data_IF_372329817165
#
_entry.id   IF_372329817165
#
_cell.length_a   1.000
_cell.length_b   1.000
_cell.length_c   1.000
_cell.angle_alpha   90.00
_cell.angle_beta   90.00
_cell.angle_gamma   90.00
#
_symmetry.space_group_name_H-M   'P 1'
#
loop_
_entity.id
_entity.type
_entity.pdbx_description
1 polymer ?
#
# COMPACT_ATOMS: atom_id res chain seq x y z
N UNK A 1 -28.90 -16.15 16.94
CA UNK A 1 -27.58 -15.02 17.91
C UNK A 1 -28.01 -14.65 19.13
N UNK A 2 -26.43 -15.31 20.10
CA UNK A 2 -26.87 -14.83 21.46
C UNK A 2 -26.77 -13.66 21.91
N UNK A 3 -27.48 -13.41 22.96
CA UNK A 3 -27.24 -12.61 24.07
C UNK A 3 -26.19 -12.70 24.80
N UNK A 4 -25.46 -11.08 25.28
CA UNK A 4 -24.55 -10.86 25.74
C UNK A 4 -24.64 -11.67 27.10
N UNK A 5 -25.87 -12.18 27.65
CA UNK A 5 -25.95 -12.61 28.90
C UNK A 5 -25.55 -14.49 28.74
N UNK A 6 -26.08 -14.49 27.53
CA UNK A 6 -25.78 -16.35 26.94
C UNK A 6 -23.92 -16.31 27.01
N UNK A 7 -23.91 -15.71 26.02
CA UNK A 7 -22.08 -15.33 26.60
C UNK A 7 -21.67 -15.68 27.43
N UNK A 8 -22.07 -14.84 28.83
CA UNK A 8 -20.88 -14.54 29.91
C UNK A 8 -21.57 -15.78 30.84
N UNK A 9 -22.63 -16.44 30.42
CA UNK A 9 -22.60 -17.23 31.32
C UNK A 9 -21.90 -18.71 30.61
N UNK A 10 -22.10 -18.79 29.49
CA UNK A 10 -21.06 -19.73 28.52
C UNK A 10 -19.75 -20.16 28.68
N UNK A 11 -19.32 -18.54 29.89
CA UNK A 11 -17.67 -18.16 30.05
C UNK A 11 -17.74 -18.90 31.06
N UNK A 12 -19.05 -19.15 32.43
CA UNK A 12 -19.05 -19.55 33.59
C UNK A 12 -19.34 -18.44 34.70
N UNK A 13 -19.71 -17.22 34.28
CA UNK A 13 -20.69 -16.35 34.78
C UNK A 13 -19.35 -14.81 34.49
N UNK A 14 -19.50 -13.60 35.03
CA UNK A 14 -18.56 -12.12 35.05
C UNK A 14 -17.19 -12.78 35.08
N UNK A 15 -16.92 -13.22 36.27
CA UNK A 15 -15.58 -13.47 37.21
C UNK A 15 -14.74 -14.59 36.20
N UNK A 16 -15.40 -15.62 35.88
CA UNK A 16 -14.64 -16.77 34.62
C UNK A 16 -14.75 -16.08 33.72
N UNK A 17 -15.57 -15.25 32.98
CA UNK A 17 -15.17 -14.67 31.20
C UNK A 17 -14.20 -13.59 31.63
N UNK A 18 -14.22 -13.03 32.76
CA UNK A 18 -12.91 -11.77 32.94
C UNK A 18 -11.58 -12.44 33.36
N UNK A 19 -11.38 -13.78 33.99
CA UNK A 19 -10.33 -14.48 33.95
C UNK A 19 -10.11 -15.19 32.53
N UNK A 20 -10.67 -15.81 31.61
CA UNK A 20 -10.56 -16.48 30.75
C UNK A 20 -10.31 -15.79 29.76
N UNK A 21 -10.55 -14.55 29.41
CA UNK A 21 -10.64 -13.37 28.62
C UNK A 21 -9.16 -12.64 28.85
N UNK A 22 -8.58 -12.73 29.93
CA UNK A 22 -7.57 -12.15 30.68
C UNK A 22 -7.89 -10.12 30.65
N UNK A 23 -9.52 -10.14 31.29
CA UNK A 23 -9.69 -8.54 30.95
C UNK A 23 -10.23 -8.34 32.71
N UNK A 24 -10.49 -6.79 32.49
CA UNK A 24 -11.17 -6.95 34.22
C UNK A 24 -12.47 -6.94 34.41
N UNK A 25 -13.29 -7.89 35.61
CA UNK A 25 -14.47 -7.98 35.76
C UNK A 25 -15.40 -6.73 35.47
N UNK A 26 -14.87 -5.27 35.39
CA UNK A 26 -15.76 -3.81 35.18
C UNK A 26 -15.21 -4.05 33.73
N UNK A 27 -14.85 -4.54 32.57
CA UNK A 27 -14.95 -4.90 31.10
C UNK A 27 -16.11 -5.35 30.89
N UNK A 28 -16.34 -6.62 31.54
CA UNK A 28 -17.38 -7.52 31.37
C UNK A 28 -18.96 -7.05 31.78
N UNK A 29 -19.17 -5.97 32.75
CA UNK A 29 -19.88 -5.24 33.32
C UNK A 29 -19.98 -4.08 32.50
N UNK A 30 -19.31 -3.34 31.71
CA UNK A 30 -19.57 -2.53 30.58
C UNK A 30 -20.13 -3.70 29.44
N UNK A 31 -20.09 -4.86 29.16
CA UNK A 31 -20.50 -5.19 28.07
C UNK A 31 -22.31 -5.36 28.42
N UNK A 32 -22.29 -5.87 29.56
CA UNK A 32 -23.83 -6.09 30.04
C UNK A 32 -24.48 -5.10 29.61
N UNK A 33 -23.92 -3.07 30.60
CA UNK A 33 -24.76 -2.26 30.12
C UNK A 33 -24.84 -2.16 28.96
N UNK A 34 -23.87 -2.12 27.80
CA UNK A 34 -23.88 -1.60 26.34
C UNK A 34 -24.12 -2.83 25.96
N UNK A 35 -24.98 -3.98 25.72
CA UNK A 35 -25.47 -5.19 25.16
C UNK A 35 -24.97 -5.22 24.22
N UNK A 36 -23.65 -5.13 24.05
CA UNK A 36 -22.22 -5.63 22.88
C UNK A 36 -21.09 -6.21 23.44
N UNK A 37 -20.55 -6.88 23.00
CA UNK A 37 -18.93 -7.20 23.16
C UNK A 37 -18.22 -6.55 22.17
N UNK A 38 -17.18 -5.58 22.28
CA UNK A 38 -16.57 -4.93 21.53
C UNK A 38 -15.21 -6.37 20.62
N UNK A 39 -15.53 -5.82 19.71
CA UNK A 39 -14.96 -7.12 18.67
C UNK A 39 -13.55 -7.31 19.34
N UNK A 40 -12.53 -6.01 19.24
CA UNK A 40 -11.41 -6.79 20.32
C UNK A 40 -11.00 -7.77 20.84
N UNK A 41 -12.55 -8.56 21.48
CA UNK A 41 -12.19 -9.67 22.41
C UNK A 41 -12.92 -10.99 20.94
N UNK A 42 -13.58 -10.83 20.72
CA UNK A 42 -14.18 -11.69 19.96
C UNK A 42 -13.02 -12.82 19.15
N UNK A 43 -11.83 -12.61 19.21
CA UNK A 43 -11.02 -14.11 18.91
C UNK A 43 -10.99 -14.65 20.34
N UNK A 44 -11.15 -14.20 21.37
CA UNK A 44 -10.27 -14.88 22.58
C UNK A 44 -11.55 -15.67 23.17
N UNK A 45 -12.90 -14.85 22.73
CA UNK A 45 -14.04 -15.39 23.39
C UNK A 45 -14.39 -16.62 21.98
N UNK A 46 -14.43 -16.39 20.85
CA UNK A 46 -14.38 -17.51 20.10
C UNK A 46 -13.73 -19.06 20.20
N UNK A 47 -12.31 -18.67 20.33
CA UNK A 47 -11.30 -19.47 21.01
C UNK A 47 -11.97 -20.40 22.27
N UNK A 48 -12.32 -19.47 23.49
CA UNK A 48 -12.69 -20.01 24.43
C UNK A 48 -14.40 -20.58 24.69
N UNK A 49 -14.91 -20.51 23.79
CA UNK A 49 -16.35 -21.13 23.85
C UNK A 49 -16.90 -21.84 22.61
N UNK A 50 -15.91 -21.80 21.46
CA UNK A 50 -16.52 -22.89 20.15
C UNK A 50 -17.46 -22.16 19.40
N UNK A 51 -18.33 -20.73 20.16
CA UNK A 51 -19.47 -20.71 19.16
C UNK A 51 -18.83 -19.77 17.58
N UNK A 52 -19.73 -20.03 16.55
CA UNK A 52 -19.62 -19.41 15.54
C UNK A 52 -19.65 -17.81 15.38
N UNK A 53 -18.64 -17.03 14.32
CA UNK A 53 -18.73 -15.20 14.29
C UNK A 53 -20.14 -15.17 14.21
N UNK A 54 -21.08 -15.66 13.66
CA UNK A 54 -22.86 -15.55 13.29
C UNK A 54 -23.16 -15.65 14.68
N UNK A 55 -23.22 -16.37 15.86
CA UNK A 55 -23.71 -16.48 16.58
C UNK A 55 -23.63 -15.26 18.02
N UNK A 56 -22.26 -14.19 17.54
CA UNK A 56 -22.01 -13.08 18.88
C UNK A 56 -23.10 -12.10 18.75
N UNK A 57 -23.21 -11.40 19.84
CA UNK A 57 -24.32 -10.75 19.90
C UNK A 57 -23.93 -9.37 18.56
N UNK A 58 -24.91 -9.05 18.15
CA UNK A 58 -24.50 -7.69 17.41
C UNK A 58 -25.28 -6.70 17.93
N UNK A 59 -24.72 -6.00 18.23
CA UNK A 59 -25.03 -4.62 19.62
C UNK A 59 -26.66 -4.35 19.21
N UNK A 60 -27.36 -3.72 19.52
CA UNK A 60 -28.76 -3.40 19.06
C UNK A 60 -28.70 -2.20 18.98
N UNK A 61 -28.69 -1.83 17.08
CA UNK A 61 -28.94 -0.64 17.17
C UNK A 61 -30.11 0.14 17.29
N UNK A 62 -30.38 0.15 18.82
CA UNK A 62 -30.89 1.40 19.15
C UNK A 62 -30.45 3.12 18.82
N UNK A 63 -31.52 3.74 18.06
CA UNK A 63 -30.68 4.94 17.60
C UNK A 63 -29.76 5.63 19.18
N UNK A 64 -28.43 5.78 18.74
CA UNK A 64 -28.03 6.71 20.05
C UNK A 64 -28.63 8.17 19.72
N UNK A 65 -29.12 8.62 21.00
CA UNK A 65 -29.10 10.25 20.63
C UNK A 65 -28.15 11.23 19.93
N UNK A 66 -28.14 11.23 18.60
CA UNK A 66 -27.71 11.94 17.66
C UNK A 66 -27.63 12.97 18.42
N UNK A 67 -26.15 13.96 18.36
CA UNK A 67 -26.05 15.05 18.52
C UNK A 67 -26.25 15.64 17.41
N UNK A 68 -27.20 16.76 17.32
CA UNK A 68 -27.66 17.48 16.29
C UNK A 68 -26.89 17.71 14.79
N UNK A 69 -27.29 16.57 14.52
CA UNK A 69 -26.92 16.73 12.69
C UNK A 69 -27.01 18.32 11.87
N UNK A 70 -25.33 18.88 12.75
CA UNK A 70 -25.07 19.85 12.14
C UNK A 70 -25.60 19.30 10.54
N UNK A 71 -26.01 20.22 9.86
CA UNK A 71 -26.41 19.48 8.22
C UNK A 71 -25.10 20.29 7.68
N UNK A 72 -25.08 18.35 6.89
CA UNK A 72 -24.08 18.52 6.35
C UNK A 72 -24.58 18.90 4.88
N UNK A 73 -24.05 20.61 4.32
CA UNK A 73 -24.00 20.59 3.46
C UNK A 73 -23.30 20.10 2.86
N UNK A 74 -23.61 19.23 1.50
CA UNK A 74 -23.10 18.70 0.53
C UNK A 74 -22.48 19.84 -0.18
N UNK A 75 -20.81 20.23 0.12
CA UNK A 75 -19.83 19.85 -0.57
C UNK A 75 -19.70 19.42 -2.31
N UNK A 76 -20.14 18.67 -2.16
CA UNK A 76 -19.75 17.69 -3.33
C UNK A 76 -20.13 18.74 -4.60
N UNK A 77 -21.23 19.56 -4.53
CA UNK A 77 -22.48 19.51 -5.76
C UNK A 77 -21.64 20.99 -6.35
N UNK A 78 -20.60 21.56 -5.77
CA UNK A 78 -19.87 23.01 -6.26
C UNK A 78 -18.61 21.70 -7.53
N UNK A 79 -19.39 21.34 -8.23
CA UNK A 79 -17.91 20.96 -9.41
C UNK A 79 -16.69 22.02 -9.83
N UNK A 80 -15.43 21.16 -9.69
CA UNK A 80 -14.35 22.19 -9.68
C UNK A 80 -14.36 23.26 -9.93
N UNK A 81 -14.37 24.47 -9.68
CA UNK A 81 -14.35 26.07 -10.31
C UNK A 81 -12.67 25.61 -10.40
N UNK A 82 -12.49 26.46 -11.46
CA UNK A 82 -11.15 27.17 -12.02
C UNK A 82 -10.68 28.41 -11.31
N UNK A 83 -9.84 28.46 -10.30
CA UNK A 83 -9.31 29.05 -9.26
C UNK A 83 -9.46 30.76 -10.55
N UNK A 84 -10.09 31.69 -10.04
CA UNK A 84 -9.78 33.30 -10.91
C UNK A 84 -8.57 33.46 -11.17
N UNK A 85 -8.06 34.32 -12.51
CA UNK A 85 -6.96 35.05 -12.30
C UNK A 85 -7.00 36.00 -11.96
N UNK A 86 -6.14 36.29 -10.70
CA UNK A 86 -5.85 38.29 -10.57
C UNK A 86 -6.19 38.52 -9.16
N UNK A 87 -7.06 37.10 -7.83
CA UNK A 87 -7.33 37.58 -6.90
C UNK A 87 -6.84 36.78 -5.82
N UNK A 88 -6.20 38.08 -5.19
CA UNK A 88 -5.75 37.60 -3.66
C UNK A 88 -6.69 36.93 -2.75
N UNK A 89 -6.29 35.45 -1.81
CA UNK A 89 -7.07 34.73 -1.25
C UNK A 89 -8.58 34.93 -1.45
N UNK A 90 -8.64 33.78 -2.23
CA UNK A 90 -10.08 33.44 -2.52
C UNK A 90 -10.89 32.63 -0.76
N UNK A 91 -12.06 33.42 -0.59
CA UNK A 91 -12.57 33.04 0.85
C UNK A 91 -13.05 31.38 0.68
N UNK A 92 -12.52 30.67 1.37
CA UNK A 92 -13.17 28.99 1.49
C UNK A 92 -14.69 29.07 1.76
N UNK A 93 -15.05 28.27 1.16
CA UNK A 93 -16.44 27.96 1.59
C UNK A 93 -16.49 27.52 2.79
N UNK A 94 -18.21 28.11 3.27
CA UNK A 94 -18.64 27.59 5.07
C UNK A 94 -18.17 25.92 4.99
N UNK A 95 -17.28 25.36 5.80
CA UNK A 95 -17.25 23.97 6.85
C UNK A 95 -15.73 23.58 5.80
N UNK A 96 -15.03 24.43 5.30
CA UNK A 96 -13.72 23.94 4.55
C UNK A 96 -12.77 24.47 5.20
N UNK A 97 -11.76 23.44 5.31
CA UNK A 97 -10.80 23.76 6.36
C UNK A 97 -9.75 23.42 5.74
N UNK A 98 -9.31 22.59 4.49
CA UNK A 98 -8.30 22.44 3.68
C UNK A 98 -9.12 22.35 2.65
N UNK A 99 -7.85 22.38 1.36
CA UNK A 99 -7.87 22.26 -0.05
C UNK A 99 -7.16 21.67 -1.02
N UNK A 100 -7.65 20.93 -2.20
CA UNK A 100 -6.39 20.51 -3.07
C UNK A 100 -6.65 21.27 -4.55
N UNK A 101 -5.27 22.11 -4.40
CA UNK A 101 -5.30 22.91 -6.18
C UNK A 101 -4.41 22.01 -6.85
N UNK A 102 -4.71 22.18 -8.36
CA UNK A 102 -4.16 20.89 -9.21
C UNK A 102 -3.22 22.31 -10.11
N UNK A 103 -2.61 21.67 -10.78
CA UNK A 103 -1.73 22.76 -11.77
C UNK A 103 -2.74 23.21 -12.79
N UNK A 104 -3.73 22.35 -13.40
CA UNK A 104 -4.54 23.12 -14.71
C UNK A 104 -5.85 24.72 -13.67
N UNK A 105 -5.50 24.77 -12.38
CA UNK A 105 -6.32 25.45 -11.46
C UNK A 105 -7.48 25.09 -11.09
N UNK A 106 -7.61 23.70 -11.10
CA UNK A 106 -8.77 23.60 -10.31
C UNK A 106 -8.70 23.12 -9.46
N UNK A 107 -9.65 23.42 -8.49
CA UNK A 107 -9.99 23.63 -7.01
C UNK A 107 -11.04 22.67 -6.47
N UNK A 108 -10.45 21.68 -4.99
CA UNK A 108 -11.27 20.81 -4.56
C UNK A 108 -11.30 21.61 -3.32
N UNK A 109 -12.67 21.84 -2.23
CA UNK A 109 -12.44 22.25 -1.47
C UNK A 109 -13.02 20.79 -0.47
N UNK A 110 -12.79 21.32 0.78
CA UNK A 110 -13.13 19.85 1.99
C UNK A 110 -12.74 20.19 3.50
N UNK A 111 -12.87 19.33 4.14
CA UNK A 111 -12.20 18.94 5.47
C UNK A 111 -10.86 18.29 5.36
N UNK A 112 -10.03 18.99 6.45
CA UNK A 112 -8.95 18.73 6.77
C UNK A 112 -8.42 17.86 8.11
N UNK A 113 -7.92 16.87 7.68
CA UNK A 113 -8.11 15.54 8.76
C UNK A 113 -6.43 15.44 8.66
N UNK A 114 -6.01 14.27 9.68
CA UNK A 114 -4.24 14.26 9.82
C UNK A 114 -3.79 15.36 10.46
N UNK A 115 -2.86 15.63 9.90
CA UNK A 115 -1.95 16.73 10.24
C UNK A 115 -1.95 18.17 9.53
N UNK A 116 -1.83 18.90 10.25
CA UNK A 116 -1.84 20.70 9.97
C UNK A 116 -0.26 20.68 8.67
N UNK A 117 -0.52 21.20 7.52
CA UNK A 117 0.51 21.09 6.88
C UNK A 117 0.19 21.30 5.56
N UNK A 118 1.05 21.81 3.79
CA UNK A 118 0.67 22.24 2.83
C UNK A 118 1.57 21.11 2.18
N UNK A 119 1.31 19.75 0.84
CA UNK A 119 2.26 19.23 0.64
C UNK A 119 2.02 19.08 -1.08
N UNK A 120 3.08 19.21 -1.80
CA UNK A 120 2.58 19.14 -3.27
C UNK A 120 3.50 17.55 -3.83
N UNK A 121 2.44 17.06 -4.75
CA UNK A 121 2.29 15.43 -4.85
C UNK A 121 2.28 15.39 -6.19
N UNK A 122 2.06 13.96 -7.20
CA UNK A 122 1.32 13.55 -7.91
C UNK A 122 0.15 12.97 -7.32
N UNK A 123 -1.14 13.74 -8.18
CA UNK A 123 -2.61 13.30 -7.39
C UNK A 123 -3.00 11.60 -8.20
N UNK A 124 -2.20 10.63 -7.57
CA UNK A 124 -3.01 9.37 -8.09
C UNK A 124 -4.60 8.86 -7.40
N UNK A 125 -4.86 7.71 -8.00
CA UNK A 125 -6.46 6.85 -6.87
C UNK A 125 -5.71 5.71 -7.10
N UNK A 126 -6.33 5.36 -5.53
CA UNK A 126 -6.38 3.89 -5.43
C UNK A 126 -7.66 3.17 -5.42
N UNK A 127 -8.38 2.15 -5.59
CA UNK A 127 -9.73 1.31 -5.97
C UNK A 127 -9.66 0.37 -5.01
N UNK A 128 -8.73 -0.01 -4.03
CA UNK A 128 -9.15 -1.41 -2.93
C UNK A 128 -9.81 -0.56 -1.79
N UNK A 129 -10.72 -2.02 -1.68
CA UNK A 129 -11.54 -1.43 -0.63
C UNK A 129 -11.21 -1.40 1.03
N UNK A 130 -10.34 -2.21 0.72
CA UNK A 130 -9.20 -2.56 2.15
C UNK A 130 -7.91 -1.81 2.39
N UNK A 131 -6.90 -2.00 3.02
CA UNK A 131 -6.11 -2.12 3.51
C UNK A 131 -4.98 -0.35 3.19
N UNK A 132 -6.04 0.55 3.64
CA UNK A 132 -5.51 2.14 3.35
C UNK A 132 -3.88 1.95 4.11
N UNK A 133 -3.92 1.27 5.48
CA UNK A 133 -3.01 1.67 6.45
C UNK A 133 -1.52 1.53 5.23
N UNK A 134 -1.95 -0.06 5.05
CA UNK A 134 -0.44 -0.61 4.16
C UNK A 134 -0.45 0.25 2.98
N UNK A 135 -1.56 0.74 2.36
CA UNK A 135 -1.36 1.61 0.99
C UNK A 135 -0.09 3.32 1.40
N UNK A 136 -1.10 3.19 2.24
CA UNK A 136 0.02 4.66 3.00
C UNK A 136 1.50 4.36 3.10
N UNK A 137 1.60 2.74 3.84
CA UNK A 137 3.20 2.82 4.07
C UNK A 137 3.44 2.23 3.04
N UNK A 138 3.04 1.75 1.67
CA UNK A 138 3.70 1.26 0.48
C UNK A 138 4.85 2.56 0.37
N UNK A 139 6.32 1.98 -0.17
CA UNK A 139 7.10 3.16 -0.43
C UNK A 139 6.88 3.36 -1.62
N UNK A 140 6.19 2.18 -2.44
CA UNK A 140 5.95 2.39 -3.94
C UNK A 140 5.20 4.44 -4.42
N UNK A 141 4.70 4.58 -2.78
CA UNK A 141 3.59 5.78 -3.28
C UNK A 141 4.44 7.00 -2.74
N UNK A 142 5.60 7.11 -2.72
CA UNK A 142 6.64 8.47 -2.58
C UNK A 142 6.65 9.32 -3.49
N UNK A 143 6.49 10.88 -3.07
CA UNK A 143 5.85 11.41 -4.15
C UNK A 143 4.39 12.04 -4.87
N UNK A 144 3.80 10.57 -4.24
CA UNK A 144 2.11 11.02 -4.51
C UNK A 144 1.04 11.02 -3.00
N UNK A 145 0.22 12.16 -3.67
CA UNK A 145 -1.15 12.16 -2.63
C UNK A 145 -2.34 11.02 -3.26
N UNK A 146 -2.67 10.46 -2.69
CA UNK A 146 -3.71 8.84 -2.62
C UNK A 146 -4.94 9.74 -2.73
N UNK A 147 -5.61 9.32 -3.69
CA UNK A 147 -7.24 9.37 -3.37
C UNK A 147 -8.08 8.08 -3.70
N UNK A 148 -8.51 8.21 -2.30
CA UNK A 148 -8.93 6.38 -2.25
C UNK A 148 -10.93 6.60 -2.95
N UNK A 149 -10.85 5.73 -3.72
CA UNK A 149 -12.36 5.16 -4.41
C UNK A 149 -12.96 4.96 -3.32
N UNK A 150 -12.77 4.15 -2.62
CA UNK A 150 -13.60 3.73 -1.16
C UNK A 150 -14.03 4.42 -0.25
N UNK A 151 -15.33 5.40 -0.28
CA UNK A 151 -15.41 5.77 0.48
C UNK A 151 -15.08 5.95 2.34
N UNK A 152 -15.46 4.43 2.74
CA UNK A 152 -15.27 4.73 3.97
C UNK A 152 -14.06 4.21 4.98
N UNK A 153 -12.97 5.09 4.42
CA UNK A 153 -11.60 5.17 4.89
C UNK A 153 -11.47 4.96 6.43
N UNK A 154 -10.75 4.49 7.60
CA UNK A 154 -10.53 4.88 8.65
C UNK A 154 -11.75 4.12 9.84
N UNK A 155 -12.56 3.23 8.76
CA UNK A 155 -13.18 1.93 9.49
C UNK A 155 -12.72 0.75 10.79
N UNK A 156 -11.37 0.26 10.14
CA UNK A 156 -10.42 -0.23 10.25
C UNK A 156 -9.54 -0.06 11.73
N UNK A 157 -9.49 1.56 11.41
CA UNK A 157 -8.68 2.29 12.44
C UNK A 157 -7.07 1.80 11.69
N UNK A 158 -6.11 2.18 12.93
CA UNK A 158 -4.65 2.43 12.69
C UNK A 158 -4.23 0.87 13.38
N UNK A 159 -2.90 0.39 13.34
CA UNK A 159 -2.51 -0.65 14.07
C UNK A 159 -1.32 -0.49 13.62
N UNK A 160 -0.26 -1.62 14.56
CA UNK A 160 1.15 -1.50 14.22
C UNK A 160 1.39 -2.75 13.38
N UNK A 161 0.62 -3.44 12.76
CA UNK A 161 1.05 -4.55 11.75
C UNK A 161 0.33 -4.26 10.57
N UNK A 162 -0.24 -3.64 10.15
CA UNK A 162 -0.84 -3.23 9.14
C UNK A 162 0.08 -2.33 8.44
N UNK A 163 1.18 -2.00 8.71
CA UNK A 163 2.39 -1.36 7.89
C UNK A 163 3.01 -2.52 6.87
N UNK A 164 3.76 -1.69 5.96
CA UNK A 164 4.68 -1.95 4.65
C UNK A 164 6.11 -1.09 5.17
N UNK A 165 6.08 0.22 5.21
CA UNK A 165 6.94 0.37 6.08
C UNK A 165 6.80 0.70 7.27
N UNK A 166 8.27 1.48 8.15
CA UNK A 166 8.40 2.44 9.53
C UNK A 166 7.25 3.63 9.19
N UNK A 167 7.78 4.37 8.44
CA UNK A 167 7.16 5.81 8.18
C UNK A 167 6.59 5.59 6.83
N UNK A 168 5.56 6.69 6.74
CA UNK A 168 4.15 6.65 5.62
C UNK A 168 5.36 7.86 4.80
N UNK A 169 5.53 7.09 3.40
CA UNK A 169 6.08 8.26 2.48
C UNK A 169 5.05 8.83 1.31
N UNK A 170 3.51 8.31 1.46
CA UNK A 170 2.84 8.95 1.19
C UNK A 170 2.50 10.49 1.26
N UNK A 171 2.31 11.76 0.40
CA UNK A 171 2.42 12.74 0.97
C UNK A 171 1.05 13.47 1.22
N UNK A 172 -0.18 12.54 1.45
CA UNK A 172 -1.40 12.77 1.69
C UNK A 172 -2.34 11.71 1.48
N UNK A 173 -3.67 12.41 1.96
CA UNK A 173 -4.40 11.53 1.64
C UNK A 173 -6.14 12.04 1.02
N UNK A 174 -6.67 11.51 -0.09
CA UNK A 174 -8.05 12.13 -0.31
C UNK A 174 -9.42 11.35 0.20
N UNK A 175 -10.20 11.83 0.57
CA UNK A 175 -11.69 10.87 0.90
C UNK A 175 -13.23 11.05 0.45
N UNK A 176 -13.60 10.55 -0.04
CA UNK A 176 -15.36 10.93 0.25
C UNK A 176 -15.79 11.34 1.56
N UNK A 177 -15.68 10.73 2.11
CA UNK A 177 -16.04 10.82 3.82
C UNK A 177 -15.11 11.26 4.90
N UNK A 178 -15.72 11.50 6.15
CA UNK A 178 -15.10 12.15 7.49
C UNK A 178 -14.35 10.66 7.80
N UNK A 179 -13.37 10.58 8.39
CA UNK A 179 -13.19 9.51 8.82
C UNK A 179 -13.74 9.23 10.40
N UNK A 180 -14.46 7.94 9.99
CA UNK A 180 -15.05 7.42 11.11
C UNK A 180 -14.25 6.82 12.71
N UNK A 181 -15.11 7.08 13.48
CA UNK A 181 -14.94 5.85 14.64
C UNK A 181 -14.51 4.60 14.02
N UNK A 182 -13.32 3.41 14.63
CA UNK A 182 -13.05 2.42 14.05
C UNK A 182 -13.88 1.60 14.79
N UNK A 183 -14.55 0.80 13.81
CA UNK A 183 -15.43 -0.39 14.57
C UNK A 183 -15.23 -1.93 14.18
N UNK A 184 -13.48 -1.86 13.74
CA UNK A 184 -12.64 -3.41 13.77
C UNK A 184 -11.81 -3.62 14.95
N UNK A 185 -12.13 -5.26 15.11
CA UNK A 185 -11.17 -5.62 16.61
C UNK A 185 -9.55 -5.30 16.40
N UNK A 186 -8.99 -4.78 15.18
CA UNK A 186 -7.45 -4.94 14.88
C UNK A 186 -7.18 -3.53 15.15
N UNK A 187 -8.58 -2.67 15.61
CA UNK A 187 -8.37 -0.85 15.71
C UNK A 187 -7.30 -0.79 17.24
N UNK A 188 -6.34 0.07 17.15
CA UNK A 188 -5.43 0.13 18.56
C UNK A 188 -5.22 1.63 18.59
N UNK A 189 -5.57 2.41 17.29
CA UNK A 189 -5.21 4.16 17.14
C UNK A 189 -6.73 4.22 16.28
N UNK A 190 -7.38 5.28 16.63
CA UNK A 190 -7.71 6.27 15.65
C UNK A 190 -6.79 6.97 14.09
N UNK A 191 -7.51 6.54 12.92
CA UNK A 191 -6.77 7.45 11.94
C UNK A 191 -5.81 8.42 11.67
N UNK A 192 -7.14 9.42 12.19
CA UNK A 192 -6.81 10.82 12.01
C UNK A 192 -5.21 11.01 13.27
N UNK A 193 -5.40 10.38 14.27
CA UNK A 193 -4.28 10.49 15.37
C UNK A 193 -3.04 9.75 14.74
N UNK A 194 -3.18 8.77 14.09
CA UNK A 194 -1.90 7.91 13.56
C UNK A 194 -1.39 9.03 11.93
N UNK A 195 -2.13 9.92 11.69
CA UNK A 195 -1.69 10.63 10.58
C UNK A 195 -1.09 12.03 11.18
N UNK A 196 -1.83 12.15 12.05
CA UNK A 196 -0.84 13.44 13.01
C UNK A 196 0.29 13.25 13.20
N UNK A 197 0.11 11.91 13.67
CA UNK A 197 1.34 11.36 14.25
C UNK A 197 2.49 11.29 13.81
N UNK A 198 2.60 10.66 12.14
CA UNK A 198 3.67 10.86 10.96
C UNK A 198 3.45 11.86 10.29
N UNK A 199 2.69 13.37 10.59
CA UNK A 199 2.80 14.63 9.61
C UNK A 199 2.63 14.70 8.76
N UNK A 200 0.82 13.56 8.18
CA UNK A 200 0.34 13.28 7.08
C UNK A 200 -0.67 14.00 7.02
N UNK A 201 -0.75 14.80 6.21
CA UNK A 201 -2.23 15.51 6.32
C UNK A 201 -3.58 15.17 5.19
N UNK A 202 -4.79 15.02 5.44
CA UNK A 202 -5.69 14.37 4.68
C UNK A 202 -7.03 15.53 4.53
N UNK A 203 -7.47 15.33 3.19
CA UNK A 203 -8.65 16.14 2.98
C UNK A 203 -9.81 15.14 2.61
N UNK A 204 -10.87 15.62 3.31
CA UNK A 204 -12.17 14.68 3.18
C UNK A 204 -13.52 15.21 2.80
N UNK A 205 -14.29 14.74 1.91
CA UNK A 205 -15.78 15.41 1.54
C UNK A 205 -15.32 16.18 0.05
N UNK A 206 -14.66 15.42 -0.37
CA UNK A 206 -14.26 15.54 -1.98
C UNK A 206 -14.98 14.67 -2.70
N UNK A 207 -15.22 14.84 -4.19
CA UNK A 207 -16.09 13.80 -5.03
C UNK A 207 -14.97 13.29 -5.29
N UNK A 208 -14.32 12.42 -4.64
CA UNK A 208 -13.26 11.06 -4.97
C UNK A 208 -13.48 10.65 -6.80
N UNK A 209 -14.63 10.48 -7.20
CA UNK A 209 -15.05 9.89 -8.30
C UNK A 209 -15.01 10.90 -9.05
N UNK A 210 -15.36 12.19 -9.24
CA UNK A 210 -15.31 13.29 -10.05
C UNK A 210 -13.46 13.86 -10.35
N UNK A 211 -12.75 13.37 -9.09
CA UNK A 211 -11.53 13.54 -9.39
C UNK A 211 -10.56 12.48 -10.21
N UNK A 212 -11.51 11.13 -9.16
CA UNK A 212 -10.52 9.60 -10.01
C UNK A 212 -11.04 9.43 -11.79
N UNK A 213 -11.71 10.30 -12.13
CA UNK A 213 -12.53 10.41 -13.20
C UNK A 213 -11.81 11.43 -14.46
N UNK A 214 -11.35 12.52 -13.96
CA UNK A 214 -10.21 13.24 -14.16
C UNK A 214 -8.91 12.81 -14.29
N UNK A 215 -8.54 11.94 -13.67
CA UNK A 215 -6.95 11.34 -13.38
C UNK A 215 -7.17 10.19 -14.27
N UNK A 216 -8.13 9.57 -14.72
CA UNK A 216 -8.48 8.70 -15.67
C UNK A 216 -7.99 9.05 -17.16
N UNK A 217 -9.00 10.68 -17.92
CA UNK A 217 -8.86 11.02 -18.75
C UNK A 217 -8.01 12.06 -19.53
N UNK A 218 -7.25 12.84 -17.79
CA UNK A 218 -6.19 13.44 -18.31
C UNK A 218 -4.74 13.46 -17.94
N UNK A 219 -5.14 11.99 -17.38
CA UNK A 219 -3.61 11.26 -16.29
C UNK A 219 -3.35 11.69 -14.94
N UNK A 220 -2.38 11.44 -14.33
CA UNK A 220 -1.89 11.60 -12.26
C UNK A 220 -1.77 13.33 -12.81
N UNK A 221 -2.36 14.38 -12.19
CA UNK A 221 -1.75 15.44 -11.99
C UNK A 221 -1.40 16.10 -10.58
N UNK A 222 -0.31 17.14 -11.17
CA UNK A 222 0.43 17.62 -9.76
C UNK A 222 -0.45 18.27 -9.25
N UNK A 223 -0.45 18.74 -8.06
CA UNK A 223 -1.64 19.06 -7.28
C UNK A 223 -0.83 19.83 -5.54
N UNK A 224 -1.09 20.31 -5.45
CA UNK A 224 -1.21 20.69 -3.88
C UNK A 224 -2.19 20.46 -2.63
N UNK A 225 -1.88 19.86 -1.66
CA UNK A 225 -2.94 19.56 -0.86
C UNK A 225 -2.80 20.73 0.64
N UNK A 226 -3.54 21.49 1.00
CA UNK A 226 -2.90 22.48 1.92
C UNK A 226 -4.19 21.91 3.30
N UNK A 227 -3.64 21.97 4.60
CA UNK A 227 -4.76 22.50 5.62
C UNK A 227 -3.94 22.86 6.30
N UNK A 228 -4.15 24.16 6.45
CA UNK A 228 -2.99 25.55 6.89
C UNK A 228 -3.85 25.45 8.40
N UNK A 229 -3.03 25.66 9.52
CA UNK A 229 -3.57 26.20 11.25
C UNK A 229 -4.35 26.88 11.08
N UNK A 230 -3.90 28.16 10.37
CA UNK A 230 -4.48 29.74 10.32
C UNK A 230 -5.93 29.61 9.22
N UNK A 231 -6.52 28.80 8.69
CA UNK A 231 -7.18 28.67 8.14
C UNK A 231 -7.37 29.86 6.59
N UNK A 232 -5.85 30.35 6.62
CA UNK A 232 -5.92 31.13 5.44
C UNK A 232 -5.51 30.62 3.75
N UNK A 233 -6.08 30.65 2.88
CA UNK A 233 -5.88 29.86 1.63
C UNK A 233 -5.09 30.71 0.48
N UNK A 234 -3.81 31.11 -0.18
CA UNK A 234 -3.50 31.49 -0.92
C UNK A 234 -3.73 30.73 -2.79
N UNK A 235 -4.20 30.35 -3.25
CA UNK A 235 -4.74 29.73 -4.48
C UNK A 235 -4.09 30.22 -5.47
N UNK A 236 -3.24 31.28 -5.61
CA UNK A 236 -3.02 31.17 -6.71
C UNK A 236 -1.07 30.70 -6.31
N UNK A 237 -0.70 30.81 -4.71
CA UNK A 237 0.33 30.54 -4.75
C UNK A 237 0.54 28.93 -4.53
N UNK A 238 -0.64 28.56 -4.11
CA UNK A 238 -0.88 26.85 -4.17
C UNK A 238 -1.04 26.54 -5.53
N UNK A 239 -1.34 27.17 -6.42
CA UNK A 239 -1.58 26.50 -7.98
C UNK A 239 -0.24 26.61 -8.32
N UNK A 240 0.67 27.84 -8.23
CA UNK A 240 1.96 28.12 -9.10
C UNK A 240 2.79 26.88 -7.94
N UNK A 241 2.85 26.55 -6.92
CA UNK A 241 3.70 25.48 -6.29
C UNK A 241 3.51 24.29 -7.04
N UNK A 242 2.07 24.17 -7.33
CA UNK A 242 1.70 22.72 -8.52
C UNK A 242 2.76 22.68 -10.08
N UNK A 243 2.41 24.02 -9.97
CA UNK A 243 2.81 24.00 -11.52
C UNK A 243 4.50 24.11 -11.55
N UNK A 244 5.06 24.76 -10.54
CA UNK A 244 6.72 24.36 -10.52
C UNK A 244 7.50 22.97 -10.05
N UNK A 245 6.35 22.39 -9.87
CA UNK A 245 6.88 20.97 -9.49
C UNK A 245 7.30 20.18 -10.43
N UNK A 246 8.47 19.66 -10.60
CA UNK A 246 8.27 19.00 -11.99
C UNK A 246 7.58 17.23 -12.11
N UNK A 247 7.04 16.98 -10.98
CA UNK A 247 6.50 15.45 -11.08
C UNK A 247 7.59 14.67 -10.69
N UNK A 248 7.11 13.46 -10.54
CA UNK A 248 8.08 12.55 -10.11
C UNK A 248 9.23 11.97 -10.97
N UNK A 249 8.50 11.82 -12.98
CA UNK A 249 9.21 11.61 -13.66
C UNK A 249 10.88 12.48 -13.80
N UNK A 250 11.80 11.64 -13.57
CA UNK A 250 13.05 11.65 -13.34
C UNK A 250 13.75 12.00 -12.03
N UNK A 251 12.93 12.07 -11.06
CA UNK A 251 12.84 11.86 -9.50
C UNK A 251 13.65 10.13 -9.39
N UNK A 252 14.72 9.88 -8.74
CA UNK A 252 15.14 9.20 -8.24
C UNK A 252 14.81 8.92 -6.57
N UNK A 253 13.33 8.53 -6.81
CA UNK A 253 12.76 8.64 -5.03
C UNK A 253 12.65 6.91 -4.66
N UNK A 254 13.85 6.39 -5.43
CA UNK A 254 14.42 4.88 -4.52
C UNK A 254 15.44 5.36 -3.50
N UNK A 255 16.40 6.29 -3.62
CA UNK A 255 17.55 6.58 -2.89
C UNK A 255 16.48 7.46 -1.17
N UNK A 256 15.61 7.69 -1.71
CA UNK A 256 14.92 8.61 -0.64
C UNK A 256 14.13 7.31 0.20
N UNK A 257 13.75 6.29 0.13
CA UNK A 257 13.11 5.00 0.76
C UNK A 257 14.01 3.99 0.92
N UNK A 258 15.28 3.31 0.38
CA UNK A 258 16.09 2.33 0.90
C UNK A 258 16.40 2.71 1.80
N UNK A 259 16.48 1.47 2.54
CA UNK A 259 17.49 1.08 4.10
C UNK A 259 18.80 1.79 3.67
N UNK A 260 19.19 2.33 4.42
CA UNK A 260 20.64 2.76 4.91
C UNK A 260 21.84 1.98 5.62
N UNK A 261 21.39 0.78 5.38
CA UNK A 261 22.67 -0.42 5.69
C UNK A 261 21.54 -1.52 5.94
N UNK A 262 22.61 -2.44 5.27
CA UNK A 262 22.21 -4.12 5.17
C UNK A 262 21.60 -4.60 6.60
N UNK A 263 20.68 -5.13 6.45
CA UNK A 263 20.06 -5.89 7.51
C UNK A 263 19.27 -7.29 7.53
N UNK A 264 19.49 -8.10 8.37
CA UNK A 264 18.28 -9.43 8.14
C UNK A 264 17.12 -9.40 8.39
N UNK A 265 16.17 -10.01 7.93
CA UNK A 265 15.21 -10.70 7.87
C UNK A 265 14.64 -11.60 7.75
N UNK A 266 13.63 -11.93 8.82
CA UNK A 266 13.22 -13.26 9.57
C UNK A 266 11.71 -13.63 9.41
N UNK A 267 11.06 -12.41 9.88
CA UNK A 267 9.48 -12.44 10.36
C UNK A 267 8.86 -12.92 8.93
N UNK A 268 7.73 -14.20 8.79
CA UNK A 268 7.21 -14.46 8.15
C UNK A 268 5.86 -13.93 8.31
N UNK A 269 4.88 -14.48 7.11
CA UNK A 269 3.63 -14.05 7.19
C UNK A 269 2.77 -14.07 8.41
N UNK A 270 2.02 -12.76 8.35
CA UNK A 270 0.65 -12.76 9.10
C UNK A 270 -0.28 -14.04 9.20
N UNK A 271 -0.66 -14.98 10.23
CA UNK A 271 -1.89 -15.99 10.82
C UNK A 271 -2.65 -15.22 11.91
N UNK A 272 -4.00 -15.20 11.51
CA UNK A 272 -4.70 -15.32 12.30
C UNK A 272 -4.93 -15.69 13.90
N UNK A 273 -4.94 -14.82 15.03
CA UNK A 273 -4.67 -14.98 16.23
C UNK A 273 -2.94 -15.44 16.43
N UNK A 274 -2.48 -15.45 15.54
CA UNK A 274 -0.60 -15.82 15.86
C UNK A 274 -0.06 -14.29 15.50
N UNK A 275 -0.49 -13.87 14.68
CA UNK A 275 0.14 -12.54 14.20
C UNK A 275 1.58 -12.82 13.51
N UNK A 276 2.45 -12.06 13.39
CA UNK A 276 3.34 -12.80 12.11
C UNK A 276 4.25 -13.68 12.94
N UNK A 277 4.51 -14.71 12.17
CA UNK A 277 5.68 -15.92 12.48
C UNK A 277 7.31 -15.49 12.75
N UNK A 278 7.89 -16.40 12.34
CA UNK A 278 9.61 -16.36 12.66
C UNK A 278 10.06 -17.72 11.91
N UNK A 279 10.96 -17.06 10.87
CA UNK A 279 11.58 -18.52 10.35
C UNK A 279 12.90 -18.95 11.01
N UNK A 280 12.74 -20.27 11.83
CA UNK A 280 12.95 -21.20 12.19
C UNK A 280 14.50 -22.32 11.47
N UNK A 281 14.10 -21.76 10.30
CA UNK A 281 14.49 -23.49 9.40
C UNK A 281 15.12 -22.74 8.33
N UNK A 282 16.23 -21.69 8.21
CA UNK A 282 16.24 -21.06 6.84
C UNK A 282 16.85 -22.43 5.86
N UNK A 283 16.97 -22.38 4.69
CA UNK A 283 17.05 -23.37 3.59
C UNK A 283 18.00 -22.54 2.43
N UNK A 284 17.51 -21.30 2.14
CA UNK A 284 18.63 -20.64 1.08
C UNK A 284 18.47 -18.91 1.68
N UNK A 285 19.92 -18.82 1.00
CA UNK A 285 20.29 -17.32 1.49
C UNK A 285 19.49 -16.22 0.14
N UNK A 286 19.18 -15.51 0.49
CA UNK A 286 18.55 -14.55 -0.36
C UNK A 286 18.84 -13.48 -0.29
N UNK A 287 19.57 -12.55 -0.70
CA UNK A 287 20.17 -10.99 -1.00
C UNK A 287 18.77 -10.23 -1.77
N UNK A 288 17.95 -9.00 -0.83
CA UNK A 288 17.07 -8.60 -1.59
C UNK A 288 17.53 -7.01 -1.47
N UNK A 289 17.86 -6.26 -2.64
CA UNK A 289 17.88 -5.09 -3.14
C UNK A 289 17.14 -4.28 -2.99
N UNK A 290 16.69 -3.20 -1.75
CA UNK A 290 16.10 -2.37 -1.35
C UNK A 290 15.69 -1.90 -2.01
N UNK A 291 14.93 -0.99 -3.00
CA UNK A 291 14.33 -0.09 -3.54
C UNK A 291 13.18 0.44 -3.47
N UNK A 292 12.45 0.34 -1.90
CA UNK A 292 11.67 0.89 -1.37
C UNK A 292 10.31 -0.47 -1.17
N UNK A 293 11.26 -2.01 -0.69
CA UNK A 293 10.84 -3.01 -0.03
C UNK A 293 9.42 -2.91 0.67
N UNK A 294 8.27 -3.53 0.05
CA UNK A 294 7.33 -3.70 0.97
C UNK A 294 8.09 -4.90 2.25
N UNK A 295 7.55 -4.66 3.36
CA UNK A 295 7.68 -5.74 4.74
C UNK A 295 7.07 -6.92 4.02
N UNK A 296 5.92 -7.27 3.42
CA UNK A 296 5.65 -8.31 2.95
C UNK A 296 5.69 -9.10 1.91
N UNK A 297 6.51 -8.65 0.90
CA UNK A 297 7.77 -9.45 0.16
C UNK A 297 8.56 -10.06 0.85
N UNK A 298 9.37 -9.24 1.50
CA UNK A 298 10.70 -9.74 2.91
C UNK A 298 9.78 -11.08 3.49
N UNK A 299 8.37 -10.80 3.83
CA UNK A 299 7.86 -12.26 4.49
C UNK A 299 7.62 -13.29 3.81
N UNK A 300 6.72 -12.97 2.73
CA UNK A 300 6.72 -14.14 1.62
C UNK A 300 8.07 -14.64 1.95
N UNK A 301 9.00 -13.82 1.07
CA UNK A 301 10.23 -14.33 0.93
C UNK A 301 10.71 -15.59 2.32
N UNK A 302 10.73 -14.83 3.02
CA UNK A 302 10.93 -16.31 4.42
C UNK A 302 10.41 -17.10 4.99
N UNK A 303 8.89 -16.45 4.80
CA UNK A 303 7.82 -18.01 4.91
C UNK A 303 7.95 -19.09 3.80
N UNK A 304 8.70 -18.92 2.71
CA UNK A 304 9.37 -19.75 1.71
C UNK A 304 10.58 -20.42 2.00
N UNK A 305 11.30 -20.13 2.79
CA UNK A 305 12.20 -20.70 3.44
C UNK A 305 13.77 -19.97 3.27
N UNK A 306 13.63 -18.66 2.89
CA UNK A 306 14.69 -17.83 2.46
C UNK A 306 14.96 -16.68 3.76
N UNK A 307 16.40 -17.04 3.97
CA UNK A 307 17.25 -16.49 4.74
C UNK A 307 17.69 -15.32 3.94
N UNK A 308 16.99 -13.69 4.74
CA UNK A 308 16.79 -12.69 3.60
C UNK A 308 17.91 -11.74 4.44
N UNK A 309 18.42 -11.00 3.38
CA UNK A 309 19.60 -9.89 3.65
C UNK A 309 19.38 -8.98 2.94
N UNK A 310 18.68 -8.02 3.42
CA UNK A 310 18.19 -6.91 2.80
C UNK A 310 19.54 -5.99 2.79
N UNK A 311 19.76 -5.24 1.56
CA UNK A 311 20.78 -4.45 0.93
C UNK A 311 20.27 -2.96 0.61
N UNK A 312 20.78 -1.98 0.52
CA UNK A 312 20.75 -0.87 -0.10
C UNK A 312 20.64 -0.36 -1.65
N UNK A 313 19.60 -0.18 -2.09
CA UNK A 313 19.39 0.13 -3.68
C UNK A 313 20.79 0.38 -4.12
N UNK A 314 21.54 1.14 -3.88
CA UNK A 314 22.81 1.67 -4.04
C UNK A 314 23.96 0.46 -4.36
N UNK A 315 23.39 -0.74 -3.25
CA UNK A 315 24.45 -1.83 -3.27
C UNK A 315 24.94 -2.74 -5.12
N UNK A 316 26.65 -2.35 -4.85
CA UNK A 316 27.03 -3.01 -6.10
C UNK A 316 27.16 -4.47 -6.43
N UNK A 317 27.37 -5.45 -7.37
CA UNK A 317 27.24 -6.34 -7.48
C UNK A 317 28.28 -7.33 -6.48
N UNK A 318 29.61 -6.54 -6.49
CA UNK A 318 30.10 -7.23 -5.44
C UNK A 318 29.95 -7.00 -3.89
N UNK A 319 28.75 -6.21 -3.66
CA UNK A 319 28.07 -5.90 -2.21
C UNK A 319 27.25 -7.11 -1.84
N UNK A 320 26.19 -7.14 -3.15
CA UNK A 320 25.71 -8.57 -3.43
C UNK A 320 25.90 -9.87 -3.24
N UNK A 321 26.92 -9.96 -4.05
CA UNK A 321 27.46 -11.57 -4.08
C UNK A 321 28.48 -11.40 -3.11
N UNK A 322 29.08 -10.64 -2.35
CA UNK A 322 29.93 -11.25 -0.76
C UNK A 322 29.13 -11.55 0.14
N UNK A 323 27.77 -11.64 0.08
CA UNK A 323 26.82 -12.44 0.77
C UNK A 323 26.64 -14.02 0.51
N UNK A 324 27.24 -14.07 -0.72
CA UNK A 324 26.97 -15.26 -1.36
C UNK A 324 25.75 -16.10 -1.46
N UNK A 325 24.64 -15.15 -2.24
CA UNK A 325 23.35 -16.05 -2.12
C UNK A 325 23.16 -16.81 -3.08
N UNK A 326 22.28 -17.38 -2.30
CA UNK A 326 21.34 -18.19 -3.53
C UNK A 326 20.39 -18.69 -4.42
N UNK A 327 19.93 -17.27 -4.18
CA UNK A 327 19.07 -16.32 -5.32
C UNK A 327 19.31 -14.68 -4.77
N UNK A 328 19.16 -13.68 -6.04
CA UNK A 328 18.76 -12.58 -5.80
C UNK A 328 17.01 -12.08 -6.17
N UNK A 329 16.78 -11.05 -4.88
CA UNK A 329 15.64 -10.48 -5.66
C UNK A 329 15.61 -8.93 -5.37
N UNK A 330 14.77 -8.59 -6.33
CA UNK A 330 14.84 -7.39 -6.96
C UNK A 330 14.03 -6.12 -6.56
N UNK A 331 13.44 -5.38 -5.36
CA UNK A 331 12.69 -5.10 -4.65
C UNK A 331 11.45 -4.23 -5.79
N UNK A 332 9.99 -4.20 -5.15
CA UNK A 332 9.35 -2.95 -5.80
C UNK A 332 10.03 -1.21 -5.14
N UNK A 333 9.34 -0.57 -5.57
CA UNK A 333 10.17 0.75 -5.49
C UNK A 333 9.03 1.83 -6.25
N UNK A 334 9.37 2.91 -5.76
CA UNK A 334 8.79 4.38 -6.33
C UNK A 334 9.17 5.31 -7.80
N UNK A 335 8.46 5.81 -8.21
CA UNK A 335 8.07 6.66 -9.22
C UNK A 335 9.31 6.35 -10.49
N UNK A 336 10.20 6.67 -11.60
CA UNK A 336 10.76 6.66 -12.37
C UNK A 336 12.07 5.12 -12.36
N UNK A 337 12.02 4.25 -13.27
CA UNK A 337 13.28 3.24 -13.10
C UNK A 337 14.22 4.07 -13.46
N UNK A 338 14.36 4.83 -14.41
CA UNK A 338 15.47 5.90 -15.57
C UNK A 338 16.70 5.98 -14.49
N UNK A 339 15.99 6.87 -13.78
CA UNK A 339 16.97 7.38 -12.64
C UNK A 339 17.79 6.28 -12.04
N UNK A 340 16.94 5.30 -11.45
CA UNK A 340 17.67 4.30 -11.00
C UNK A 340 18.55 2.77 -11.45
N UNK A 341 18.25 3.30 -12.48
CA UNK A 341 19.26 2.07 -13.52
C UNK A 341 20.60 2.68 -13.78
N UNK A 342 20.51 3.99 -13.11
CA UNK A 342 22.06 4.73 -13.23
C UNK A 342 23.48 3.22 -12.86
N UNK A 343 22.71 3.60 -11.62
CA UNK A 343 23.64 2.26 -10.38
C UNK A 343 23.00 0.95 -10.68
N UNK A 344 21.46 0.70 -10.56
CA UNK A 344 21.25 -0.68 -10.28
C UNK A 344 21.27 -1.44 -11.42
N UNK A 345 21.60 -1.07 -12.66
CA UNK A 345 21.57 -2.01 -13.96
C UNK A 345 22.75 -2.29 -13.75
N UNK A 346 24.02 -1.64 -13.89
CA UNK A 346 25.17 -2.33 -13.32
C UNK A 346 25.56 -3.38 -12.18
N UNK A 347 24.60 -3.36 -11.55
CA UNK A 347 24.90 -3.94 -10.32
C UNK A 347 24.05 -5.39 -10.45
N UNK A 348 22.86 -5.11 -11.31
CA UNK A 348 21.70 -6.49 -11.78
C UNK A 348 22.85 -7.08 -12.86
N UNK A 349 23.63 -6.48 -13.74
CA UNK A 349 24.11 -7.34 -14.61
C UNK A 349 25.22 -7.52 -14.07
N UNK A 350 25.88 -7.37 -13.01
CA UNK A 350 27.02 -8.25 -12.53
C UNK A 350 26.83 -9.57 -11.99
N UNK A 351 25.45 -9.35 -11.41
CA UNK A 351 24.87 -10.84 -10.60
C UNK A 351 24.27 -11.34 -11.67
N UNK A 352 23.96 -11.00 -12.98
CA UNK A 352 23.59 -12.32 -13.55
C UNK A 352 24.44 -13.11 -14.64
N UNK A 353 25.57 -12.20 -14.58
CA UNK A 353 26.62 -12.72 -15.22
C UNK A 353 27.27 -14.17 -14.53
N UNK A 354 26.98 -14.45 -13.39
CA UNK A 354 27.52 -15.72 -12.19
C UNK A 354 26.17 -16.59 -12.77
N UNK A 355 25.25 -16.28 -12.79
CA UNK A 355 24.11 -17.53 -13.03
C UNK A 355 23.11 -17.73 -11.84
N UNK A 356 23.01 -16.44 -10.78
CA UNK A 356 22.53 -16.32 -9.86
C UNK A 356 21.34 -16.34 -10.10
N UNK A 357 20.15 -17.07 -9.59
CA UNK A 357 18.38 -17.06 -9.81
C UNK A 357 18.33 -15.88 -9.04
N UNK A 358 17.67 -15.12 -10.14
CA UNK A 358 16.90 -13.79 -9.63
C UNK A 358 15.52 -13.35 -10.34
N UNK A 359 14.58 -12.94 -9.28
CA UNK A 359 13.35 -12.23 -9.10
C UNK A 359 12.53 -11.14 -9.01
N UNK A 360 12.56 -10.18 -9.74
CA UNK A 360 11.88 -8.71 -9.37
C UNK A 360 10.44 -8.68 -9.64
N UNK A 361 10.66 -7.39 -8.26
CA UNK A 361 8.75 -7.20 -8.57
C UNK A 361 8.51 -5.09 -8.85
N UNK A 362 7.53 -5.11 -9.73
CA UNK A 362 7.23 -3.71 -9.83
C UNK A 362 8.48 -3.01 -10.46
N UNK A 363 9.07 -1.99 -9.95
CA UNK A 363 10.02 -1.39 -10.09
C UNK A 363 11.66 -2.20 -10.10
N UNK A 364 11.72 -3.61 -9.35
CA UNK A 364 12.60 -5.01 -9.47
C UNK A 364 12.00 -5.27 -11.01
N UNK A 365 10.95 -5.83 -11.68
CA UNK A 365 10.62 -5.95 -12.84
C UNK A 365 11.19 -5.08 -14.19
N UNK A 366 11.20 -3.58 -13.61
CA UNK A 366 11.23 -2.97 -14.60
C UNK A 366 13.16 -2.12 -14.58
N UNK A 367 13.78 -2.76 -13.82
CA UNK A 367 15.57 -2.62 -13.58
C UNK A 367 15.72 -4.01 -13.84
N UNK A 368 15.46 -5.22 -14.05
CA UNK A 368 15.38 -6.37 -14.56
C UNK A 368 15.57 -6.10 -16.05
N UNK A 369 14.38 -5.59 -16.39
CA UNK A 369 13.73 -5.09 -17.82
C UNK A 369 15.00 -4.45 -18.75
N UNK A 370 15.55 -3.46 -18.46
CA UNK A 370 16.12 -2.39 -18.80
C UNK A 370 18.48 -3.31 -18.39
N UNK A 371 18.54 -3.94 -17.20
CA UNK A 371 19.35 -4.46 -17.59
C UNK A 371 19.67 -5.75 -18.36
N UNK A 372 18.82 -6.06 -19.02
CA UNK A 372 18.33 -7.09 -20.10
C UNK A 372 18.22 -6.71 -21.58
N UNK A 373 18.09 -5.33 -21.35
CA UNK A 373 18.72 -4.23 -22.52
C UNK A 373 17.11 -3.77 -23.16
N UNK A 374 15.74 -4.17 -22.75
CA UNK A 374 14.56 -3.39 -22.80
C UNK A 374 14.59 -1.72 -22.84
N UNK A 375 13.22 -1.11 -22.61
CA UNK A 375 13.11 -0.32 -22.47
C UNK A 375 11.87 0.16 -21.55
N UNK A 376 11.49 1.30 -20.88
CA UNK A 376 10.40 1.32 -19.89
C UNK A 376 9.92 2.93 -20.94
N UNK A 377 8.22 2.45 -20.25
CA UNK A 377 7.30 4.00 -20.42
C UNK A 377 6.63 4.21 -19.84
N UNK A 378 6.59 5.39 -19.14
CA UNK A 378 5.53 6.19 -18.46
C UNK A 378 3.79 5.17 -19.17
N UNK A 379 2.97 5.46 -18.42
CA UNK A 379 1.28 4.84 -18.54
C UNK A 379 0.60 6.49 -18.40
N UNK A 380 -0.18 6.51 -19.50
CA UNK A 380 -0.86 7.53 -19.69
C UNK A 380 -1.45 7.45 -17.82
N UNK A 381 -2.00 6.68 -16.93
CA UNK A 381 -2.62 6.85 -15.75
C UNK A 381 -2.53 5.90 -14.75
N UNK A 382 -1.31 5.08 -15.22
CA UNK A 382 -1.05 3.49 -14.35
C UNK A 382 -1.54 2.56 -13.63
N UNK A 383 -1.53 1.78 -13.15
CA UNK A 383 -2.15 0.29 -12.65
C UNK A 383 -2.01 0.82 -11.55
N UNK A 384 -3.21 0.94 -10.56
CA UNK A 384 -3.50 1.14 -8.88
C UNK A 384 -4.85 0.60 -8.41
N UNK A 385 -4.74 -0.53 -7.51
CA UNK A 385 -5.28 -1.34 -6.69
C UNK A 385 -5.34 -2.82 -7.07
N UNK A 386 -6.35 -3.71 -6.21
CA UNK A 386 -6.74 -4.57 -5.86
C UNK A 386 -7.58 -5.82 -6.58
N UNK A 387 -7.64 -5.04 -7.98
CA UNK A 387 -8.76 -5.94 -8.81
C UNK A 387 -8.07 -6.23 -10.11
N UNK A 388 -6.95 -6.06 -10.30
CA UNK A 388 -6.43 -6.31 -11.80
C UNK A 388 -5.93 -7.18 -12.44
N UNK A 389 -7.27 -7.73 -13.53
CA UNK A 389 -7.21 -9.40 -14.21
C UNK A 389 -5.74 -9.06 -14.73
N UNK A 390 -5.06 -10.02 -14.57
CA UNK A 390 -3.53 -10.83 -15.76
C UNK A 390 -3.59 -12.02 -16.00
N UNK A 391 -3.00 -12.49 -17.34
CA UNK A 391 -3.19 -13.70 -17.94
C UNK A 391 -2.04 -13.88 -17.66
N UNK A 392 -1.37 -14.78 -16.89
CA UNK A 392 -0.21 -15.91 -17.18
C UNK A 392 -0.50 -16.79 -18.76
N UNK A 393 0.42 -16.17 -19.56
CA UNK A 393 0.82 -16.91 -20.88
C UNK A 393 1.17 -18.15 -21.35
N UNK A 394 2.11 -18.69 -19.67
CA UNK A 394 2.29 -19.95 -20.17
C UNK A 394 1.29 -20.98 -19.74
N UNK A 395 0.61 -20.62 -18.76
CA UNK A 395 -0.40 -21.81 -18.25
C UNK A 395 -1.67 -21.39 -18.98
N UNK A 396 -2.23 -19.90 -18.99
CA UNK A 396 -3.11 -19.46 -19.72
C UNK A 396 -4.24 -19.21 -18.60
N UNK A 397 -3.67 -19.24 -17.23
CA UNK A 397 -4.71 -18.83 -16.37
C UNK A 397 -4.78 -17.19 -16.03
N UNK A 398 -5.71 -16.91 -15.42
CA UNK A 398 -6.00 -15.63 -14.81
C UNK A 398 -6.17 -15.40 -13.54
N UNK A 399 -5.57 -14.50 -13.00
CA UNK A 399 -5.31 -14.15 -11.77
C UNK A 399 -5.51 -12.55 -11.28
N UNK A 400 -6.00 -12.25 -10.20
CA UNK A 400 -6.29 -11.18 -9.73
C UNK A 400 -5.51 -10.33 -9.24
N UNK A 401 -4.71 -9.41 -9.13
CA UNK A 401 -3.69 -8.83 -9.14
C UNK A 401 -3.55 -7.64 -8.19
N UNK A 402 -2.48 -7.61 -7.15
CA UNK A 402 -2.70 -5.95 -6.67
C UNK A 402 -1.79 -5.28 -7.14
N UNK A 403 -1.69 -4.13 -7.89
CA UNK A 403 -1.06 -3.35 -8.43
C UNK A 403 -0.78 -1.77 -7.98
N UNK A 404 0.22 -1.09 -8.00
CA UNK A 404 0.83 0.28 -7.65
C UNK A 404 2.11 0.91 -8.66
N UNK A 405 2.03 0.78 -10.21
CA UNK A 405 2.76 1.45 -10.89
C UNK A 405 2.29 2.53 -11.74
N UNK A 406 3.32 3.48 -12.29
CA UNK A 406 3.42 4.48 -13.30
C UNK A 406 3.85 4.23 -14.35
N UNK A 407 5.02 3.62 -14.78
CA UNK A 407 5.73 3.09 -15.71
C UNK A 407 5.49 1.42 -16.00
N UNK A 408 5.73 0.80 -17.56
CA UNK A 408 5.78 -0.20 -17.78
C UNK A 408 6.99 -0.27 -18.81
N UNK A 409 7.30 -1.57 -18.86
CA UNK A 409 8.20 -2.18 -19.64
C UNK A 409 7.46 -2.43 -21.56
N UNK A 410 8.20 -1.55 -22.05
CA UNK A 410 7.89 -1.63 -23.52
C UNK A 410 8.33 -3.14 -24.45
N UNK A 411 7.55 -3.45 -24.54
CA UNK A 411 7.35 -5.24 -25.22
C UNK A 411 8.07 -5.13 -26.05
N UNK A 412 7.98 -3.79 -27.31
CA UNK A 412 8.12 -3.84 -28.46
C UNK A 412 10.08 -3.73 -28.40
N UNK A 413 10.57 -3.27 -27.05
CA UNK A 413 11.89 -3.61 -27.03
C UNK A 413 12.38 -4.81 -26.33
N UNK A 414 11.94 -5.89 -26.26
CA UNK A 414 12.88 -6.70 -25.52
C UNK A 414 13.39 -7.50 -26.43
N UNK A 415 14.92 -7.56 -26.01
CA UNK A 415 15.33 -8.72 -26.64
C UNK A 415 15.46 -9.80 -26.85
N UNK A 416 16.07 -10.48 -28.31
CA UNK A 416 16.16 -11.65 -28.15
C UNK A 416 16.70 -13.05 -26.94
N UNK A 417 15.99 -13.63 -26.51
CA UNK A 417 16.07 -14.57 -25.11
C UNK A 417 15.13 -13.88 -24.00
N UNK A 418 14.52 -12.93 -24.27
CA UNK A 418 13.75 -12.26 -22.86
C UNK A 418 12.01 -13.06 -23.47
N UNK A 419 11.18 -13.32 -22.93
CA UNK A 419 10.06 -13.80 -23.35
C UNK A 419 8.83 -13.06 -22.12
N UNK A 420 7.95 -12.27 -22.75
CA UNK A 420 6.33 -12.00 -22.00
C UNK A 420 6.01 -13.02 -21.55
N UNK A 421 5.65 -13.04 -20.22
CA UNK A 421 5.39 -14.26 -19.30
C UNK A 421 4.06 -13.80 -18.87
N UNK A 422 3.36 -12.63 -18.76
CA UNK A 422 2.01 -12.56 -17.88
C UNK A 422 1.45 -11.00 -18.36
N UNK A 423 0.55 -10.79 -19.22
CA UNK A 423 -0.15 -9.64 -19.65
C UNK A 423 -1.57 -9.17 -18.57
N UNK A 424 -1.83 -8.17 -19.20
CA UNK A 424 -3.16 -7.02 -18.33
C UNK A 424 -3.85 -7.50 -19.39
N UNK A 425 -5.43 -7.70 -18.14
CA UNK A 425 -6.68 -7.88 -19.23
C UNK A 425 -7.50 -6.54 -19.56
N UNK A 426 -6.99 -5.83 -19.15
CA UNK A 426 -7.18 -4.68 -19.11
C UNK A 426 -6.84 -3.46 -20.40
N UNK A 427 -5.63 -3.48 -20.21
CA UNK A 427 -5.21 -2.63 -21.82
C UNK A 427 -3.87 -3.15 -22.85
N UNK A 428 -3.49 -5.00 -21.81
CA UNK A 428 -2.48 -5.73 -23.01
C UNK A 428 -0.88 -5.11 -22.65
N UNK A 429 -1.35 -4.70 -21.68
CA UNK A 429 0.47 -3.74 -20.86
C UNK A 429 1.38 -5.02 -20.34
N UNK A 430 2.60 -5.11 -20.78
CA UNK A 430 3.16 -6.15 -20.02
C UNK A 430 3.27 -6.10 -18.68
N UNK A 431 3.36 -6.86 -18.47
CA UNK A 431 2.62 -7.55 -16.88
C UNK A 431 4.20 -8.22 -15.67
N UNK A 432 4.88 -9.43 -17.16
CA UNK A 432 6.02 -10.03 -16.43
C UNK A 432 6.70 -10.53 -17.52
N UNK A 433 7.80 -10.71 -17.43
CA UNK A 433 8.94 -11.20 -18.54
C UNK A 433 9.79 -12.76 -17.64
N UNK A 434 10.32 -13.19 -18.26
CA UNK A 434 11.50 -14.06 -18.31
C UNK A 434 12.75 -14.65 -19.48
N UNK A 435 14.25 -14.74 -18.78
CA UNK A 435 14.82 -14.81 -19.81
C UNK A 435 15.16 -15.93 -20.18
N UNK A 436 15.20 -16.49 -21.07
CA UNK A 436 15.36 -18.01 -21.52
C UNK A 436 16.73 -18.65 -21.68
N UNK A 437 17.80 -17.54 -21.23
CA UNK A 437 19.12 -17.63 -21.17
C UNK A 437 19.42 -17.77 -19.43
N UNK A 438 19.17 -16.79 -18.96
CA UNK A 438 19.48 -16.61 -17.41
C UNK A 438 18.43 -17.19 -16.38
N UNK A 439 18.26 -17.83 -15.17
CA UNK A 439 17.32 -18.10 -14.24
C UNK A 439 16.95 -16.75 -13.58
N UNK A 440 16.35 -15.66 -14.63
CA UNK A 440 16.13 -14.90 -14.18
C UNK A 440 14.32 -14.74 -14.43
N UNK A 441 13.34 -14.30 -13.52
CA UNK A 441 12.19 -13.50 -14.20
C UNK A 441 11.61 -12.88 -13.11
N UNK A 442 10.58 -12.17 -13.84
CA UNK A 442 9.61 -10.75 -13.25
C UNK A 442 8.61 -10.84 -13.88
N UNK A 443 7.79 -9.80 -12.12
CA UNK A 443 5.86 -9.89 -12.95
C UNK A 443 6.46 -8.10 -12.61
N UNK A 444 5.35 -7.07 -13.30
CA UNK A 444 4.66 -5.99 -12.55
C UNK A 444 4.24 -5.56 -11.48
N UNK A 445 3.22 -6.79 -11.37
CA UNK A 445 2.45 -6.61 -10.39
C UNK A 445 2.75 -6.81 -8.77
N UNK A 446 1.98 -7.07 -8.05
CA UNK A 446 2.73 -7.13 -6.66
C UNK A 446 2.17 -8.51 -5.98
N UNK A 447 2.88 -9.73 -6.35
CA UNK A 447 1.96 -11.05 -5.62
C UNK A 447 2.26 -11.64 -4.11
N UNK A 448 3.03 -10.47 -3.09
CA UNK A 448 2.35 -10.33 -1.92
C UNK A 448 1.23 -9.84 -1.66
N UNK A 449 0.48 -8.89 -2.38
CA UNK A 449 -0.83 -8.29 -2.08
C UNK A 449 -0.28 -7.43 -0.69
N UNK A 450 -0.87 -7.53 0.34
CA UNK A 450 -0.92 -6.46 1.20
C UNK A 450 -1.16 -4.80 1.15
N UNK A 451 -2.58 -4.86 0.77
CA UNK A 451 -3.53 -5.38 0.10
C UNK A 451 -4.13 -5.95 -0.69
N UNK A 452 -4.39 -6.58 -1.14
CA UNK A 452 -4.97 -7.66 -2.33
C UNK A 452 -4.97 -8.97 -2.26
N UNK A 453 -5.46 -9.44 -3.33
CA UNK A 453 -5.98 -10.76 -3.67
C UNK A 453 -3.86 -11.62 -3.44
N UNK A 454 -4.24 -12.88 -3.21
CA UNK A 454 -3.11 -13.97 -3.15
C UNK A 454 -3.13 -15.08 -4.32
N UNK A 455 -3.56 -14.66 -5.26
CA UNK A 455 -3.60 -15.60 -6.05
C UNK A 455 -2.48 -15.89 -6.61
N UNK A 456 -1.50 -14.81 -6.77
CA UNK A 456 -0.05 -15.19 -7.26
C UNK A 456 0.94 -14.83 -6.27
N UNK A 457 1.00 -15.82 -4.84
CA UNK A 457 1.86 -15.83 -4.19
C UNK A 457 2.69 -16.92 -4.32
N UNK A 458 2.18 -17.83 -5.37
CA UNK A 458 2.76 -19.44 -5.62
C UNK A 458 4.35 -18.79 -6.69
N UNK A 459 4.33 -17.44 -6.91
CA UNK A 459 5.54 -17.26 -7.39
C UNK A 459 6.64 -17.16 -6.71
N UNK A 460 6.58 -16.88 -5.39
CA UNK A 460 7.56 -16.35 -4.26
C UNK A 460 8.08 -18.07 -4.41
N UNK A 461 7.29 -19.32 -4.40
CA UNK A 461 7.78 -20.69 -4.59
C UNK A 461 8.31 -20.65 -5.73
N UNK A 462 7.91 -20.46 -6.90
CA UNK A 462 8.95 -20.69 -8.89
C UNK A 462 10.35 -20.38 -8.48
N UNK A 463 10.26 -19.25 -7.47
CA UNK A 463 11.51 -18.52 -7.05
C UNK A 463 12.85 -19.82 -6.57
N UNK A 464 11.88 -19.99 -5.37
CA UNK A 464 12.47 -20.91 -4.40
C UNK A 464 12.34 -21.96 -5.37
N UNK A 465 11.81 -22.75 -5.90
CA UNK A 465 12.26 -23.89 -7.25
C UNK A 465 13.29 -23.38 -7.81
N UNK A 466 13.50 -22.52 -8.76
CA UNK A 466 14.39 -22.03 -9.33
C UNK A 466 16.03 -21.88 -9.19
N UNK A 467 15.83 -21.48 -7.35
CA UNK A 467 17.28 -21.31 -6.97
C UNK A 467 17.62 -22.97 -6.60
N UNK A 468 16.38 -24.43 -6.27
CA UNK A 468 16.39 -25.68 -6.17
C UNK A 468 17.46 -26.61 -7.21
N UNK A 469 16.89 -26.05 -8.48
CA UNK A 469 17.05 -26.58 -9.58
C UNK A 469 18.45 -25.85 -9.89
N UNK A 470 19.15 -24.66 -9.89
CA UNK A 470 20.62 -24.20 -9.92
C UNK A 470 21.12 -24.96 -9.20
N UNK A 471 20.79 -25.43 -7.84
CA UNK A 471 21.93 -26.02 -6.97
C UNK A 471 21.93 -27.35 -7.39
N UNK A 472 21.12 -28.27 -7.82
CA UNK A 472 21.37 -29.30 -8.75
C UNK A 472 22.58 -29.24 -9.73
N UNK A 473 22.42 -28.13 -10.43
CA UNK A 473 22.69 -28.53 -11.64
C UNK A 473 24.52 -27.92 -10.96
N UNK A 474 25.11 -27.36 -10.73
CA UNK A 474 26.32 -27.06 -9.54
C UNK A 474 27.25 -27.91 -8.82
#
# INVERSE_FOLDING_TARGET
>A
MRTVEDIIALLGGPEAAATRLGIGTEAVRKWRQARAIPAKHWPALLAATGIALDDLPKGDTAPRKTRPETAVTDLSTEAASRAPEGEAASRAPEGATAVLVLADGSVFWGRGFGAHGTTVAEICFNTSMTGYQEVLTDPSYAGQTICFTFPHIGNVGANAEDIEAVTPVARGLIVKQDVTEPSNWRATRHLDDWLKSHGVPGLAGVDTRALTARIRDGGPPNGVLSFPEDGRFDLAALRKQAQDWPGIEGMDLAKEVTTRQSYRWDETTWTIGEGYGRLTEPKFRVVAVDYGAKRNILRCLAAAGCDVTVVPATATAEDILRHKPDGVFLSNGPGDPAPTAEYAVPAIKGELETGVPTFGICQGHQLLALALGARTYKLERGHRGGNQPVKDLRTGKVEITSQNHGFAVDEATLPEGVEVTHRSLFDGTNEGIASTKLPAFSVQYHPEASPGPTDSHHLFHRFVGLIEEQKTHT
#
